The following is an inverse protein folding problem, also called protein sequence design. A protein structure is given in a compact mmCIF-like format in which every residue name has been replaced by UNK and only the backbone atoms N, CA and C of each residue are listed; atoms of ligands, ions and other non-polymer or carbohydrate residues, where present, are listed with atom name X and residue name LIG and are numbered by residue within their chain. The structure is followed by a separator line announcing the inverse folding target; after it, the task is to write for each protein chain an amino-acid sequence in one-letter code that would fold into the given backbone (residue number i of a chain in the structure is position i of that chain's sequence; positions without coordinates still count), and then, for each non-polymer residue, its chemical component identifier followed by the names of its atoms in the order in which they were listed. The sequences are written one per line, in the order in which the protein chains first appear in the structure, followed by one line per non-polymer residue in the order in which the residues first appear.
data_IF_668024907092
#
_entry.id   IF_668024907092
#
_cell.length_a   1.000
_cell.length_b   1.000
_cell.length_c   1.000
_cell.angle_alpha   90.00
_cell.angle_beta   90.00
_cell.angle_gamma   90.00
#
_symmetry.space_group_name_H-M   'P 1'
#
loop_
_entity.id
_entity.type
_entity.pdbx_description
1 polymer ?
#
# COMPACT_ATOMS: atom_id res chain seq x y z
N UNK A 1 28.39 15.64 57.99
CA UNK A 1 27.95 14.05 57.33
C UNK A 1 26.56 14.32 56.86
N UNK A 2 27.04 12.98 55.75
CA UNK A 2 26.04 13.21 54.69
C UNK A 2 24.73 13.53 54.39
N UNK A 3 24.74 14.96 53.52
CA UNK A 3 23.30 14.25 52.57
C UNK A 3 23.20 13.44 51.40
N UNK A 4 21.49 12.64 51.63
CA UNK A 4 21.00 11.75 50.18
C UNK A 4 21.35 12.37 49.05
N UNK A 5 21.90 12.19 48.45
CA UNK A 5 22.10 12.04 47.02
C UNK A 5 20.37 11.72 46.00
N UNK A 6 19.85 12.76 45.67
CA UNK A 6 18.27 12.17 44.96
C UNK A 6 19.24 11.90 43.51
N UNK A 7 18.71 10.70 42.99
CA UNK A 7 18.78 10.50 41.34
C UNK A 7 18.17 11.15 40.87
N UNK A 8 18.56 12.00 40.01
CA UNK A 8 17.93 12.43 39.01
C UNK A 8 17.45 12.00 37.54
N UNK A 9 16.27 10.63 37.45
CA UNK A 9 16.29 10.20 36.24
C UNK A 9 15.69 11.00 34.99
N UNK A 10 16.48 11.52 33.97
CA UNK A 10 16.33 12.38 33.03
C UNK A 10 15.47 11.24 32.25
N UNK A 11 14.48 11.37 32.05
CA UNK A 11 13.84 10.72 31.24
C UNK A 11 13.90 11.37 29.89
N UNK A 12 14.95 10.43 28.96
CA UNK A 12 15.23 11.35 27.57
C UNK A 12 13.96 10.70 26.71
N UNK A 13 13.10 11.76 26.38
CA UNK A 13 11.90 11.64 25.41
C UNK A 13 12.21 11.72 24.38
N UNK A 14 12.94 10.40 23.71
CA UNK A 14 13.17 10.46 22.19
C UNK A 14 12.14 10.88 21.32
N UNK A 15 11.73 11.89 21.15
CA UNK A 15 10.59 12.51 19.60
C UNK A 15 10.62 11.83 18.95
N UNK A 16 9.76 10.53 18.61
CA UNK A 16 9.65 10.07 17.08
C UNK A 16 8.42 10.68 16.68
N UNK A 17 8.61 11.25 15.10
CA UNK A 17 7.81 11.91 15.03
C UNK A 17 7.22 12.87 14.81
N UNK A 18 7.98 14.21 14.73
CA UNK A 18 6.78 15.49 14.29
C UNK A 18 7.71 16.20 13.47
N UNK A 19 7.17 16.45 12.07
CA UNK A 19 7.36 17.00 11.16
C UNK A 19 5.82 17.16 10.14
N UNK A 20 4.73 16.41 10.31
CA UNK A 20 3.84 16.78 9.59
C UNK A 20 2.85 17.17 11.06
N UNK A 21 2.68 18.54 11.10
CA UNK A 21 1.71 19.19 12.11
C UNK A 21 -0.07 18.75 11.68
N UNK A 22 -0.34 17.38 11.73
CA UNK A 22 -1.61 17.04 11.52
C UNK A 22 -1.96 17.11 10.34
N UNK A 23 -0.90 17.29 9.25
CA UNK A 23 -1.36 17.19 7.88
C UNK A 23 -1.23 15.36 7.32
N UNK A 24 -2.10 15.01 6.63
CA UNK A 24 -1.71 13.55 6.42
C UNK A 24 -1.29 13.67 4.74
N UNK A 25 -0.55 15.01 4.28
CA UNK A 25 -0.55 15.09 2.83
C UNK A 25 1.51 15.49 3.37
N UNK A 26 2.00 14.31 2.18
CA UNK A 26 3.26 14.79 2.49
C UNK A 26 4.13 15.61 1.20
N UNK A 27 5.23 16.32 1.71
CA UNK A 27 5.94 17.86 0.88
C UNK A 27 4.68 18.70 0.44
N UNK A 28 3.45 18.89 1.71
CA UNK A 28 2.77 19.92 1.16
C UNK A 28 3.35 21.73 0.42
N UNK A 29 4.15 21.52 0.25
CA UNK A 29 4.94 23.15 -0.51
C UNK A 29 5.03 22.65 -1.57
N UNK A 30 5.51 21.47 -2.28
CA UNK A 30 6.02 21.05 -3.29
C UNK A 30 7.23 21.23 -3.54
N UNK A 31 8.46 21.42 -2.54
CA UNK A 31 9.62 22.09 -2.15
C UNK A 31 10.57 21.11 -3.03
N UNK A 32 10.13 19.17 -2.38
CA UNK A 32 11.01 17.94 -2.16
C UNK A 32 10.85 17.45 -4.06
N UNK A 33 12.40 17.73 -5.00
CA UNK A 33 12.21 17.47 -5.83
C UNK A 33 13.70 16.61 -6.25
N UNK A 34 13.35 15.21 -6.31
CA UNK A 34 14.22 13.95 -6.57
C UNK A 34 14.82 14.17 -7.94
N UNK A 35 15.64 15.50 -8.87
CA UNK A 35 15.73 15.44 -9.97
C UNK A 35 14.42 16.07 -10.81
N UNK A 36 14.43 15.94 -11.84
CA UNK A 36 13.39 16.42 -12.17
C UNK A 36 11.47 15.95 -11.73
N UNK A 37 11.89 15.20 -10.97
CA UNK A 37 10.43 14.41 -10.50
C UNK A 37 10.37 14.63 -9.54
N UNK A 38 8.90 14.78 -8.53
CA UNK A 38 8.48 15.24 -7.20
C UNK A 38 8.88 13.79 -6.31
N UNK A 39 9.52 14.00 -5.12
CA UNK A 39 9.50 13.08 -4.15
C UNK A 39 8.41 11.88 -3.75
N UNK A 40 7.85 12.88 -3.42
CA UNK A 40 6.50 12.41 -2.38
C UNK A 40 5.18 12.82 -3.50
N UNK A 41 5.17 13.09 -4.71
CA UNK A 41 3.98 13.11 -5.73
C UNK A 41 4.23 12.28 -6.88
N UNK A 42 3.74 11.37 -7.40
CA UNK A 42 3.67 10.47 -8.47
C UNK A 42 3.19 11.35 -9.24
N UNK A 43 4.05 11.44 -10.86
CA UNK A 43 3.32 11.63 -11.62
C UNK A 43 2.53 10.85 -12.78
N UNK A 44 1.33 11.03 -12.79
CA UNK A 44 -0.11 10.23 -13.46
C UNK A 44 0.02 9.74 -14.87
N UNK A 45 0.27 11.53 -15.29
CA UNK A 45 0.37 11.51 -16.54
C UNK A 45 0.65 13.13 -17.04
N UNK A 46 1.10 13.21 -17.91
CA UNK A 46 1.56 14.54 -18.47
C UNK A 46 3.02 14.70 -18.08
N UNK A 47 3.60 16.31 -18.19
CA UNK A 47 4.76 16.63 -17.60
C UNK A 47 4.37 17.46 -16.38
N UNK A 48 5.19 17.35 -15.80
CA UNK A 48 5.69 18.26 -14.10
C UNK A 48 6.76 19.16 -14.51
N UNK A 49 6.58 20.55 -13.77
CA UNK A 49 8.07 21.31 -13.73
C UNK A 49 7.78 22.62 -12.38
N UNK A 50 9.17 22.81 -11.44
CA UNK A 50 9.28 23.80 -10.63
C UNK A 50 8.72 25.02 -11.79
N UNK A 51 7.76 25.66 -10.59
CA UNK A 51 7.14 27.04 -10.96
C UNK A 51 7.35 27.66 -9.55
N UNK A 52 7.47 29.48 -9.86
CA UNK A 52 7.76 30.25 -9.27
C UNK A 52 6.24 30.55 -8.50
N UNK A 53 6.09 30.23 -7.23
CA UNK A 53 4.71 30.98 -7.00
C UNK A 53 4.18 32.56 -6.94
N UNK A 54 3.67 32.87 -5.80
CA UNK A 54 2.90 34.25 -5.72
C UNK A 54 4.59 34.88 -5.28
N UNK A 55 5.32 34.15 -4.35
CA UNK A 55 6.94 34.63 -4.09
C UNK A 55 8.27 34.01 -4.51
N UNK A 56 9.10 35.23 -5.15
CA UNK A 56 9.74 34.37 -6.29
C UNK A 56 10.50 33.44 -5.86
N UNK A 57 10.78 33.40 -4.90
CA UNK A 57 11.66 31.97 -3.66
C UNK A 57 10.94 31.28 -3.69
N UNK A 58 9.72 31.02 -3.54
CA UNK A 58 8.95 30.25 -3.46
C UNK A 58 8.57 29.08 -4.64
N UNK A 59 8.45 27.73 -4.60
CA UNK A 59 8.74 26.81 -5.62
C UNK A 59 7.34 26.33 -5.06
N UNK A 60 6.50 25.86 -6.71
CA UNK A 60 5.27 25.34 -6.30
C UNK A 60 5.48 24.06 -7.84
N UNK A 61 4.68 23.23 -8.33
CA UNK A 61 4.49 22.52 -9.49
C UNK A 61 3.55 23.11 -10.28
N UNK A 62 4.07 23.10 -11.38
CA UNK A 62 3.00 23.18 -12.32
C UNK A 62 2.75 22.14 -13.79
N UNK A 63 1.57 21.75 -13.68
CA UNK A 63 1.00 20.99 -14.45
C UNK A 63 1.30 21.00 -16.15
N UNK A 64 2.42 20.41 -16.65
CA UNK A 64 2.59 20.77 -17.85
C UNK A 64 1.46 19.89 -19.14
N UNK A 65 0.87 20.33 -20.27
CA UNK A 65 0.00 20.15 -21.61
C UNK A 65 -1.11 20.25 -21.40
N UNK A 66 -2.04 19.71 -22.34
CA UNK A 66 -2.98 19.63 -22.10
C UNK A 66 -4.27 18.89 -20.93
N UNK A 67 -3.40 18.08 -20.73
CA UNK A 67 -3.92 16.79 -19.65
C UNK A 67 -2.29 16.93 -19.10
N UNK A 68 -2.78 16.55 -17.49
CA UNK A 68 -1.63 16.01 -16.70
C UNK A 68 -1.97 16.03 -15.26
N UNK A 69 -1.44 14.92 -14.81
CA UNK A 69 -1.85 14.91 -13.25
C UNK A 69 -0.78 14.36 -12.12
N UNK A 70 -0.63 14.41 -11.21
CA UNK A 70 0.34 14.19 -9.68
C UNK A 70 -0.72 13.39 -8.94
N UNK A 71 -0.48 12.42 -8.62
CA UNK A 71 -1.11 11.70 -7.65
C UNK A 71 -0.13 11.45 -6.08
N UNK A 72 -0.69 11.70 -4.68
CA UNK A 72 -0.54 11.38 -3.43
C UNK A 72 -1.36 10.52 -2.77
N UNK A 73 -0.61 9.08 -2.44
CA UNK A 73 -1.20 7.83 -1.64
C UNK A 73 -1.08 7.96 -0.39
N UNK A 74 -2.46 8.64 0.48
CA UNK A 74 -2.15 8.81 1.80
C UNK A 74 -2.65 8.05 2.70
N UNK A 75 -1.99 7.49 3.95
CA UNK A 75 -3.10 5.79 4.29
C UNK A 75 -3.82 6.28 5.58
N UNK A 76 -4.65 7.22 5.23
CA UNK A 76 -5.82 7.65 6.05
C UNK A 76 -6.61 6.53 5.81
N UNK A 77 -7.45 6.21 7.01
CA UNK A 77 -8.46 5.42 7.15
C UNK A 77 -10.20 5.66 8.01
N UNK A 78 -10.57 5.20 7.59
CA UNK A 78 -12.52 5.31 8.22
C UNK A 78 -12.26 5.20 9.54
N UNK A 79 -11.12 4.63 10.41
CA UNK A 79 -11.12 4.74 11.96
C UNK A 79 -10.47 6.30 12.52
N UNK A 80 -9.38 6.91 11.53
CA UNK A 80 -8.92 8.48 11.80
C UNK A 80 -9.75 9.06 11.79
N UNK A 81 -10.81 9.04 10.77
CA UNK A 81 -12.27 10.31 10.68
C UNK A 81 -13.04 10.00 9.40
N UNK A 82 -13.98 10.55 9.53
CA UNK A 82 -15.08 10.60 8.19
C UNK A 82 -14.87 12.09 7.47
N UNK A 83 -14.13 13.15 7.68
CA UNK A 83 -14.30 14.25 7.43
C UNK A 83 -12.68 14.79 7.23
N UNK A 84 -12.64 15.52 5.94
CA UNK A 84 -11.00 15.81 5.58
C UNK A 84 -11.67 17.10 4.99
N UNK A 85 -10.50 17.74 6.00
CA UNK A 85 -10.33 19.67 5.49
C UNK A 85 -9.41 19.12 4.02
N UNK A 86 -9.39 20.16 3.37
CA UNK A 86 -8.45 19.81 2.24
C UNK A 86 -8.24 21.65 1.51
N UNK A 87 -7.16 22.15 2.09
CA UNK A 87 -6.59 23.93 1.80
C UNK A 87 -5.76 23.75 0.42
N UNK A 88 -5.30 24.19 -0.33
CA UNK A 88 -4.50 24.46 -1.16
C UNK A 88 -4.32 26.06 -2.15
N UNK A 89 -3.22 26.60 -2.09
CA UNK A 89 -3.00 27.68 -2.76
C UNK A 89 -2.81 27.23 -4.38
N UNK A 90 -3.35 27.94 -5.36
CA UNK A 90 -2.85 27.66 -6.76
C UNK A 90 -3.38 28.98 -7.28
N UNK A 91 -3.01 28.89 -9.01
CA UNK A 91 -2.93 29.71 -9.90
C UNK A 91 -3.15 29.00 -11.21
N UNK A 92 -4.92 28.91 -11.37
CA UNK A 92 -5.62 28.25 -12.36
C UNK A 92 -5.61 29.24 -13.43
N UNK A 93 -5.83 29.48 -14.60
CA UNK A 93 -5.96 30.33 -15.61
C UNK A 93 -7.76 30.00 -15.99
N UNK A 94 -8.20 30.27 -16.80
CA UNK A 94 -9.85 30.65 -16.96
C UNK A 94 -10.27 29.28 -17.50
N UNK A 95 -9.36 28.86 -18.53
CA UNK A 95 -9.77 27.73 -19.61
C UNK A 95 -9.27 26.74 -19.64
N UNK A 96 -8.41 26.58 -17.61
CA UNK A 96 -8.20 25.00 -17.19
C UNK A 96 -9.48 25.01 -16.87
N UNK A 97 -9.84 23.41 -17.02
CA UNK A 97 -10.00 22.07 -15.83
C UNK A 97 -9.42 21.95 -14.85
N UNK A 98 -9.13 22.16 -13.97
CA UNK A 98 -8.32 21.99 -12.65
C UNK A 98 -9.06 21.45 -11.91
N UNK A 99 -8.62 19.93 -11.26
CA UNK A 99 -9.60 19.35 -10.55
C UNK A 99 -8.65 19.13 -9.16
N UNK A 100 -9.64 18.67 -7.89
CA UNK A 100 -9.41 17.91 -7.31
C UNK A 100 -9.58 16.17 -7.18
N UNK A 101 -9.37 15.58 -7.33
CA UNK A 101 -10.07 14.35 -7.21
C UNK A 101 -9.18 13.60 -6.58
N UNK A 102 -10.08 12.63 -5.81
CA UNK A 102 -10.02 11.31 -4.99
C UNK A 102 -10.81 10.12 -5.66
N UNK A 103 -9.76 9.01 -4.86
CA UNK A 103 -9.92 7.73 -5.61
C UNK A 103 -9.66 7.14 -3.97
N UNK A 104 -10.78 6.65 -3.05
CA UNK A 104 -10.92 6.26 -2.40
C UNK A 104 -10.83 4.71 -2.44
N UNK A 105 -9.69 4.06 -1.88
CA UNK A 105 -8.84 2.79 -2.20
C UNK A 105 -7.99 3.00 -3.05
N UNK A 106 -7.41 3.86 -3.14
CA UNK A 106 -6.00 3.75 -4.51
C UNK A 106 -5.84 2.83 -5.74
N UNK A 107 -7.06 2.38 -5.97
CA UNK A 107 -7.84 1.31 -6.90
C UNK A 107 -7.43 1.82 -8.63
N UNK A 108 -7.05 3.01 -8.60
CA UNK A 108 -7.08 3.62 -10.09
C UNK A 108 -8.25 4.63 -10.36
N UNK A 109 -9.50 4.05 -9.55
CA UNK A 109 -11.33 4.93 -10.01
C UNK A 109 -10.86 5.99 -9.12
N UNK A 110 -11.54 7.13 -9.95
CA UNK A 110 -11.97 8.20 -9.03
C UNK A 110 -13.26 8.35 -8.78
N UNK A 111 -13.55 8.21 -7.55
CA UNK A 111 -14.70 8.37 -6.86
C UNK A 111 -15.57 9.67 -6.59
N UNK A 112 -14.80 10.69 -6.37
CA UNK A 112 -14.95 12.31 -6.77
C UNK A 112 -14.06 12.89 -7.42
N UNK A 113 -14.59 14.21 -7.60
CA UNK A 113 -14.46 15.13 -8.28
C UNK A 113 -14.36 16.26 -8.20
N UNK A 114 -13.80 16.91 -7.67
CA UNK A 114 -14.33 18.69 -7.13
C UNK A 114 -13.59 19.55 -8.13
N UNK A 115 -14.64 20.50 -9.11
CA UNK A 115 -13.68 21.36 -9.72
C UNK A 115 -13.04 22.46 -9.14
N UNK A 116 -11.77 22.68 -9.33
CA UNK A 116 -11.17 23.78 -8.84
C UNK A 116 -11.57 25.17 -9.93
N UNK A 117 -12.14 26.07 -9.15
CA UNK A 117 -12.13 27.67 -9.80
C UNK A 117 -10.61 28.51 -10.17
N UNK A 118 -10.73 28.93 -11.30
CA UNK A 118 -10.08 30.00 -11.61
C UNK A 118 -9.42 30.45 -10.61
N UNK A 119 -8.19 30.63 -9.89
CA UNK A 119 -7.35 31.38 -9.04
C UNK A 119 -6.10 32.04 -9.34
N UNK A 120 -5.87 32.95 -8.62
CA UNK A 120 -4.10 33.54 -8.72
C UNK A 120 -3.94 33.79 -7.49
N UNK A 121 -4.00 33.02 -6.90
CA UNK A 121 -3.05 32.44 -5.41
C UNK A 121 -4.10 32.69 -4.16
N UNK A 122 -5.49 32.95 -5.01
CA UNK A 122 -6.04 32.69 -3.69
C UNK A 122 -6.10 31.88 -2.84
N UNK A 123 -6.29 31.32 -1.63
CA UNK A 123 -6.61 29.91 -1.03
C UNK A 123 -8.03 29.53 -1.26
N UNK A 124 -8.13 28.09 -1.46
CA UNK A 124 -8.85 27.11 -1.84
C UNK A 124 -9.56 26.21 -0.58
N UNK A 125 -10.33 26.14 -0.21
CA UNK A 125 -10.52 25.36 1.08
C UNK A 125 -11.87 24.52 0.66
N UNK A 126 -11.51 23.01 1.19
CA UNK A 126 -13.13 22.07 0.72
C UNK A 126 -12.91 21.03 2.02
N UNK A 127 -14.37 21.10 2.66
CA UNK A 127 -14.40 20.05 3.37
C UNK A 127 -15.48 18.74 2.61
N UNK A 128 -14.74 17.46 2.64
CA UNK A 128 -14.84 16.17 2.32
C UNK A 128 -15.24 15.56 2.79
N UNK A 129 -16.38 15.03 3.54
CA UNK A 129 -17.15 13.72 4.31
C UNK A 129 -17.61 12.60 3.44
N UNK A 130 -16.49 11.91 3.96
CA UNK A 130 -15.84 10.55 2.98
C UNK A 130 -17.36 9.23 3.77
N UNK A 131 -17.82 8.78 3.33
CA UNK A 131 -18.96 7.77 3.62
C UNK A 131 -18.24 5.94 3.67
N UNK A 132 -18.48 5.18 5.00
CA UNK A 132 -18.20 4.11 5.11
C UNK A 132 -16.94 3.89 5.32
N UNK A 133 -16.32 2.83 4.73
CA UNK A 133 -15.06 2.09 5.17
C UNK A 133 -13.94 2.18 3.96
N UNK A 134 -12.97 3.14 4.23
CA UNK A 134 -11.47 3.24 3.40
C UNK A 134 -10.07 2.60 3.98
N UNK A 135 -9.21 2.61 3.80
CA UNK A 135 -8.38 2.20 4.34
C UNK A 135 -6.67 2.94 3.09
N UNK A 136 -6.76 3.86 3.27
CA UNK A 136 -6.03 4.73 1.92
C UNK A 136 -6.51 5.77 1.59
N UNK A 137 -6.45 6.94 0.90
CA UNK A 137 -6.88 7.57 -0.38
C UNK A 137 -5.68 8.22 -0.57
N UNK A 138 -5.89 7.96 -2.25
CA UNK A 138 -5.02 8.76 -3.54
C UNK A 138 -5.72 10.15 -3.80
N UNK A 139 -5.31 11.06 -3.41
CA UNK A 139 -5.71 12.45 -3.81
C UNK A 139 -4.96 13.14 -4.82
N UNK A 140 -5.89 13.04 -6.13
CA UNK A 140 -5.17 13.40 -7.36
C UNK A 140 -5.47 15.01 -8.15
N UNK A 141 -4.28 15.86 -8.19
CA UNK A 141 -4.89 17.22 -8.51
C UNK A 141 -4.49 16.79 -9.82
N UNK A 142 -4.99 17.29 -10.91
CA UNK A 142 -5.23 17.38 -12.19
C UNK A 142 -5.69 18.26 -12.62
N UNK A 143 -5.15 18.23 -14.30
CA UNK A 143 -5.33 19.56 -14.84
C UNK A 143 -5.55 18.60 -16.55
N UNK A 144 -6.81 19.66 -17.07
CA UNK A 144 -7.71 19.40 -18.50
C UNK A 144 -7.51 20.45 -19.04
N UNK A 145 -7.37 20.69 -20.41
CA UNK A 145 -7.34 22.29 -21.42
C UNK A 145 -6.27 23.08 -21.51
N UNK A 146 -6.46 24.14 -22.43
CA UNK A 146 -5.59 25.06 -22.67
C UNK A 146 -5.01 26.03 -21.67
N UNK A 147 -4.14 26.02 -21.23
CA UNK A 147 -3.24 27.04 -20.33
C UNK A 147 -2.25 26.82 -18.90
N UNK A 148 -2.60 27.77 -17.44
CA UNK A 148 -1.34 26.92 -16.64
C UNK A 148 -2.38 26.63 -15.60
N UNK A 149 -1.77 25.86 -14.54
CA UNK A 149 -2.31 25.15 -13.38
C UNK A 149 -0.97 25.14 -12.58
N UNK A 150 -0.66 25.85 -11.74
CA UNK A 150 0.59 25.53 -10.57
C UNK A 150 -0.41 26.11 -9.67
N UNK A 151 0.68 24.84 -8.21
CA UNK A 151 0.21 24.35 -7.18
C UNK A 151 1.33 24.85 -6.40
N UNK A 152 0.82 25.60 -5.32
CA UNK A 152 2.09 26.24 -4.21
C UNK A 152 2.21 25.36 -2.83
N UNK A 153 1.20 25.18 -2.10
CA UNK A 153 0.80 25.07 -0.88
C UNK A 153 -0.60 24.13 -1.09
N UNK A 154 -0.84 22.58 -0.69
CA UNK A 154 -1.81 21.79 -0.40
C UNK A 154 -1.62 21.39 0.94
N UNK A 155 -2.52 21.86 1.68
CA UNK A 155 -2.95 20.91 3.01
C UNK A 155 -4.01 19.86 3.36
N UNK A 156 -3.96 18.47 4.04
CA UNK A 156 -4.74 18.10 3.94
C UNK A 156 -5.24 17.36 5.59
N UNK A 157 -6.46 17.85 6.36
CA UNK A 157 -6.07 17.10 7.55
C UNK A 157 -7.52 16.25 7.89
N UNK A 158 -7.72 15.54 9.13
CA UNK A 158 -8.46 14.85 9.55
C UNK A 158 -9.42 15.81 10.34
N UNK A 159 -10.52 16.48 10.23
CA UNK A 159 -10.91 17.53 11.22
C UNK A 159 -12.42 16.84 11.56
N UNK A 160 -13.03 17.79 12.53
CA UNK A 160 -14.53 18.11 12.00
C UNK A 160 -15.39 18.59 11.56
N UNK A 161 -17.09 19.01 12.06
CA UNK A 161 -17.85 19.77 11.68
C UNK A 161 -17.95 19.91 9.91
N UNK A 162 -18.21 18.73 9.87
CA UNK A 162 -18.65 18.06 8.04
C UNK A 162 -19.74 18.02 8.23
N UNK A 163 -20.67 17.85 9.21
CA UNK A 163 -22.81 17.69 9.65
C UNK A 163 -23.18 18.54 8.62
N UNK A 164 -23.48 17.75 7.95
CA UNK A 164 -24.87 18.66 7.14
C UNK A 164 -24.16 18.66 5.59
N UNK A 165 -22.77 18.49 5.22
CA UNK A 165 -22.05 18.54 4.26
C UNK A 165 -22.59 17.46 3.54
N UNK A 166 -23.36 17.07 1.99
CA UNK A 166 -23.25 16.04 1.35
C UNK A 166 -22.11 14.78 1.14
N UNK A 167 -22.19 13.48 1.78
CA UNK A 167 -21.24 12.83 1.81
C UNK A 167 -20.88 12.25 0.28
N UNK A 168 -19.47 11.72 0.19
CA UNK A 168 -19.20 11.21 -0.85
C UNK A 168 -19.09 9.40 -0.63
N UNK A 169 -19.93 9.21 -1.32
CA UNK A 169 -20.14 7.67 -0.86
C UNK A 169 -19.11 7.19 -2.20
N UNK A 170 -17.87 6.21 -2.04
CA UNK A 170 -17.34 5.44 -2.99
C UNK A 170 -18.30 5.04 -3.76
N UNK A 171 -17.38 4.47 -5.04
CA UNK A 171 -17.85 3.69 -5.80
C UNK A 171 -17.99 1.89 -4.84
N UNK A 172 -18.73 1.09 -5.27
CA UNK A 172 -18.74 -0.17 -5.02
C UNK A 172 -16.98 -0.67 -4.99
N UNK A 173 -16.80 -0.68 -4.07
CA UNK A 173 -15.29 -1.60 -3.29
C UNK A 173 -14.97 -2.42 -4.37
N UNK A 174 -13.17 -2.05 -4.80
CA UNK A 174 -13.02 -3.34 -5.32
C UNK A 174 -12.22 -4.53 -4.60
N UNK A 175 -11.85 -5.79 -5.10
CA UNK A 175 -11.52 -6.94 -4.20
C UNK A 175 -9.99 -6.16 -3.09
N UNK A 176 -10.69 -7.08 -2.27
CA UNK A 176 -9.13 -6.85 -1.29
C UNK A 176 -9.59 -5.52 0.17
N UNK A 177 -10.56 -4.86 -0.89
CA UNK A 177 -11.02 -3.48 -0.09
C UNK A 177 -11.90 -3.86 1.21
N UNK A 178 -11.77 -2.97 2.21
CA UNK A 178 -12.69 -2.93 3.31
C UNK A 178 -14.03 -3.10 3.07
N UNK A 179 -15.01 -3.68 3.95
CA UNK A 179 -16.39 -4.03 3.62
C UNK A 179 -17.03 -4.20 4.79
N UNK A 180 -18.42 -4.04 5.16
CA UNK A 180 -19.28 -4.76 5.86
C UNK A 180 -20.32 -5.19 5.46
N UNK A 181 -20.97 -4.76 4.59
CA UNK A 181 -22.14 -5.43 3.46
C UNK A 181 -21.47 -5.68 2.21
N UNK A 182 -22.40 -6.97 1.85
CA UNK A 182 -22.38 -7.65 0.06
C UNK A 182 -22.14 -6.48 -0.86
N UNK A 183 -23.29 -5.63 -0.66
CA UNK A 183 -23.80 -4.70 -1.59
C UNK A 183 -22.51 -3.39 -1.61
N UNK A 184 -21.53 -3.76 -0.89
CA UNK A 184 -20.80 -2.23 -0.45
C UNK A 184 -19.41 -3.03 -1.92
N UNK A 185 -19.47 -4.19 -2.09
CA UNK A 185 -18.26 -4.97 -3.07
C UNK A 185 -18.98 -4.98 -4.43
N UNK A 186 -17.92 -4.67 -5.63
CA UNK A 186 -18.23 -5.33 -6.69
C UNK A 186 -18.80 -6.58 -7.43
N UNK A 187 -17.83 -7.27 -6.69
CA UNK A 187 -18.54 -8.41 -6.69
C UNK A 187 -19.64 -9.17 -6.06
N UNK A 188 -19.90 -8.03 -5.18
CA UNK A 188 -21.49 -8.79 -4.45
C UNK A 188 -20.76 -9.96 -3.04
N UNK A 189 -19.69 -9.74 -2.90
CA UNK A 189 -19.47 -10.79 -1.78
C UNK A 189 -18.40 -10.09 -0.88
N UNK A 190 -18.95 -9.71 0.16
CA UNK A 190 -18.22 -9.40 1.56
C UNK A 190 -18.13 -10.46 2.99
N UNK A 191 -16.60 -11.11 2.85
CA UNK A 191 -16.21 -12.41 3.27
C UNK A 191 -15.42 -12.01 4.54
N UNK A 192 -14.87 -12.88 5.29
CA UNK A 192 -14.14 -12.93 6.60
C UNK A 192 -12.62 -13.11 5.71
N UNK A 193 -11.70 -12.59 6.04
CA UNK A 193 -10.57 -12.61 5.45
C UNK A 193 -9.55 -13.04 6.55
N UNK A 194 -8.71 -14.23 6.84
CA UNK A 194 -7.80 -14.07 8.02
C UNK A 194 -6.49 -13.13 7.79
N UNK A 195 -6.22 -11.75 8.43
CA UNK A 195 -5.15 -11.11 7.92
C UNK A 195 -3.40 -12.09 8.46
N UNK A 196 -2.69 -12.10 7.67
CA UNK A 196 -1.60 -12.51 7.77
C UNK A 196 -0.95 -12.37 9.54
N UNK A 197 -1.18 -11.40 10.16
CA UNK A 197 -1.05 -10.80 11.47
C UNK A 197 -1.49 -12.31 12.36
N UNK A 198 -2.64 -12.83 11.74
CA UNK A 198 -3.55 -13.51 12.91
C UNK A 198 -3.88 -13.20 14.34
N UNK A 199 -4.48 -12.13 14.42
CA UNK A 199 -5.15 -11.98 15.42
C UNK A 199 -6.45 -11.36 15.25
N UNK A 200 -6.76 -10.36 14.40
CA UNK A 200 -8.02 -10.07 14.00
C UNK A 200 -8.53 -10.26 12.53
N UNK A 201 -9.16 -10.97 12.15
CA UNK A 201 -9.67 -10.86 10.89
C UNK A 201 -10.83 -9.24 11.09
N UNK A 202 -10.43 -9.12 9.75
CA UNK A 202 -11.43 -8.44 8.68
C UNK A 202 -12.48 -8.64 7.55
N UNK A 203 -13.39 -8.18 7.27
CA UNK A 203 -14.14 -8.60 6.43
C UNK A 203 -13.66 -7.66 5.46
N UNK A 204 -13.19 -8.03 3.72
CA UNK A 204 -13.04 -7.40 2.94
C UNK A 204 -13.50 -7.98 1.41
N UNK A 205 -13.75 -7.13 0.21
CA UNK A 205 -14.56 -7.48 -0.58
C UNK A 205 -13.37 -8.52 -1.48
N UNK A 206 -14.26 -9.83 -1.84
CA UNK A 206 -13.67 -10.84 -2.12
C UNK A 206 -13.93 -11.58 -3.68
N UNK A 207 -13.82 -12.31 -4.15
CA UNK A 207 -13.74 -12.66 -5.89
C UNK A 207 -14.38 -13.81 -5.91
N UNK A 208 -14.92 -14.66 -4.59
CA UNK A 208 -14.62 -15.99 -4.65
C UNK A 208 -14.98 -16.67 -3.36
N UNK A 209 -16.03 -17.52 -2.89
CA UNK A 209 -16.03 -18.39 -2.00
C UNK A 209 -15.73 -19.87 -1.80
N UNK A 210 -15.56 -20.76 -0.72
CA UNK A 210 -14.95 -22.32 -1.55
C UNK A 210 -15.73 -22.51 -2.56
N UNK A 211 -16.78 -22.52 -2.65
CA UNK A 211 -17.89 -23.16 -3.92
C UNK A 211 -18.49 -22.13 -5.22
N UNK A 212 -17.20 -20.89 -5.08
CA UNK A 212 -17.89 -20.22 -6.43
C UNK A 212 -16.85 -21.09 -7.76
N UNK A 213 -15.76 -21.55 -7.38
CA UNK A 213 -14.99 -21.28 -8.35
C UNK A 213 -14.91 -22.92 -8.99
N UNK A 214 -14.49 -22.66 -10.64
CA UNK A 214 -14.93 -23.74 -11.54
C UNK A 214 -14.09 -24.81 -10.95
N UNK A 215 -14.18 -26.39 -11.69
CA UNK A 215 -13.22 -27.41 -11.74
C UNK A 215 -11.58 -27.13 -11.41
N UNK A 216 -10.60 -27.24 -11.48
CA UNK A 216 -9.37 -27.16 -11.50
C UNK A 216 -8.62 -25.91 -11.03
N UNK A 217 -10.08 -25.10 -10.37
CA UNK A 217 -9.30 -23.62 -9.62
C UNK A 217 -9.86 -24.10 -7.80
N UNK A 218 -8.92 -23.36 -7.04
CA UNK A 218 -9.41 -23.03 -5.97
C UNK A 218 -9.70 -21.00 -5.53
N UNK A 219 -10.47 -21.14 -4.39
CA UNK A 219 -10.82 -19.71 -4.24
C UNK A 219 -9.16 -19.49 -3.27
N UNK A 220 -8.36 -18.53 -3.50
CA UNK A 220 -7.02 -18.28 -3.23
C UNK A 220 -6.67 -16.94 -3.07
N UNK A 221 -5.72 -16.75 -2.74
CA UNK A 221 -4.94 -14.90 -2.75
C UNK A 221 -4.60 -14.95 -4.58
N UNK A 222 -4.94 -13.53 -4.78
CA UNK A 222 -4.83 -12.97 -6.15
C UNK A 222 -3.28 -12.14 -5.92
N UNK A 223 -3.19 -11.37 -6.96
CA UNK A 223 -1.93 -10.65 -7.13
C UNK A 223 -2.73 -9.23 -6.16
N UNK A 224 -1.88 -8.50 -5.33
CA UNK A 224 -2.52 -7.63 -5.04
C UNK A 224 -2.36 -5.65 -6.02
N UNK A 225 -3.76 -5.44 -5.82
CA UNK A 225 -4.01 -4.55 -6.78
C UNK A 225 -3.95 -3.17 -6.23
N UNK A 226 -3.96 -2.78 -5.64
CA UNK A 226 -3.20 -1.46 -4.71
C UNK A 226 -2.90 -1.88 -3.23
N UNK A 227 -1.61 -0.73 -3.35
CA UNK A 227 -0.51 -0.57 -1.87
C UNK A 227 -1.67 -0.88 -0.93
N UNK A 228 -2.64 -0.48 -0.76
CA UNK A 228 -3.63 0.02 0.13
C UNK A 228 -4.95 -1.21 0.07
N UNK A 229 -4.80 -2.41 -0.88
CA UNK A 229 -5.43 -3.30 -0.56
C UNK A 229 -5.17 -4.21 -0.13
N UNK A 230 -5.96 -5.45 0.65
CA UNK A 230 -5.30 -6.41 1.06
C UNK A 230 -5.45 -7.51 -0.35
N UNK A 231 -4.52 -8.27 -0.18
CA UNK A 231 -4.40 -9.14 -1.39
C UNK A 231 -5.61 -9.80 -1.66
N UNK A 232 -6.32 -9.61 -2.61
CA UNK A 232 -7.93 -10.15 -3.17
C UNK A 232 -7.66 -12.14 -3.09
N UNK A 233 -8.75 -12.01 -2.78
CA UNK A 233 -9.02 -13.69 -2.97
C UNK A 233 -10.42 -14.05 -3.87
N UNK A 234 -9.44 -14.42 -5.06
CA UNK A 234 -10.34 -15.07 -6.18
C UNK A 234 -9.84 -15.93 -7.03
N UNK A 235 -10.26 -16.99 -7.71
CA UNK A 235 -10.31 -18.06 -8.59
C UNK A 235 -9.19 -18.23 -9.26
N UNK A 236 -8.19 -18.92 -8.10
CA UNK A 236 -6.92 -19.31 -8.90
C UNK A 236 -6.68 -20.54 -9.18
N UNK A 237 -5.66 -21.01 -10.32
CA UNK A 237 -5.75 -22.43 -10.60
C UNK A 237 -4.96 -22.97 -9.60
N UNK A 238 -5.47 -24.02 -9.23
CA UNK A 238 -4.92 -25.39 -7.65
C UNK A 238 -3.80 -25.57 -7.98
N UNK A 239 -2.72 -25.58 -6.82
CA UNK A 239 -1.31 -25.86 -7.10
C UNK A 239 -0.43 -24.41 -8.09
N UNK A 240 -0.61 -23.69 -8.40
CA UNK A 240 -0.20 -22.61 -9.14
C UNK A 240 1.03 -21.26 -8.32
N UNK A 241 0.92 -21.24 -7.09
CA UNK A 241 1.10 -20.68 -6.09
C UNK A 241 3.09 -21.58 -5.61
N UNK A 242 4.18 -20.91 -6.04
CA UNK A 242 5.15 -21.20 -5.59
C UNK A 242 5.75 -21.32 -4.50
N UNK A 243 7.03 -21.88 -3.94
CA UNK A 243 7.48 -22.00 -3.03
C UNK A 243 7.79 -20.55 -2.70
N UNK A 244 7.29 -19.97 -1.58
CA UNK A 244 7.59 -18.02 -1.03
C UNK A 244 6.60 -17.55 -1.27
N UNK A 245 5.55 -18.10 -1.88
CA UNK A 245 4.21 -17.30 -2.16
C UNK A 245 2.90 -17.06 -1.48
N UNK A 246 2.31 -16.42 -1.01
CA UNK A 246 1.23 -16.41 -0.09
C UNK A 246 0.27 -17.24 -0.75
N UNK A 247 -0.33 -17.74 0.69
CA UNK A 247 -1.38 -18.44 0.33
C UNK A 247 -2.63 -18.62 1.19
N UNK A 248 -3.80 -18.80 1.36
CA UNK A 248 -5.01 -19.00 1.90
C UNK A 248 -5.00 -20.61 2.37
N UNK A 249 -4.53 -21.13 1.47
CA UNK A 249 -5.27 -22.38 1.53
C UNK A 249 -4.21 -23.37 0.79
N UNK A 250 -3.18 -24.89 1.40
CA UNK A 250 -2.84 -26.29 0.88
C UNK A 250 -2.45 -26.29 -0.66
N UNK A 251 -4.12 -26.32 -1.28
CA UNK A 251 -4.63 -26.21 -2.40
C UNK A 251 -3.87 -25.48 -3.59
N UNK A 252 -3.50 -24.20 -2.77
CA UNK A 252 -3.28 -23.30 -4.23
C UNK A 252 -1.71 -23.18 -4.12
N UNK A 253 -0.92 -24.35 -3.27
CA UNK A 253 0.69 -24.35 -3.52
C UNK A 253 0.89 -25.56 -4.14
N UNK A 254 1.99 -25.38 -5.08
CA UNK A 254 2.59 -26.24 -5.56
C UNK A 254 2.88 -27.89 -5.09
N UNK A 255 3.50 -27.47 -3.68
CA UNK A 255 3.75 -28.25 -2.81
C UNK A 255 2.48 -28.54 -2.05
N UNK A 256 1.52 -28.16 -2.24
CA UNK A 256 0.35 -28.32 -1.43
C UNK A 256 0.51 -28.03 -0.05
N UNK A 257 1.19 -27.54 0.69
CA UNK A 257 1.59 -26.83 1.77
C UNK A 257 1.36 -25.58 2.22
N UNK A 258 0.47 -24.94 2.93
CA UNK A 258 0.33 -23.53 3.32
C UNK A 258 0.62 -23.57 4.54
N UNK A 259 1.49 -22.80 4.86
CA UNK A 259 1.91 -22.56 6.24
C UNK A 259 2.85 -21.13 7.14
N UNK A 260 1.93 -20.70 7.81
CA UNK A 260 1.42 -18.88 8.41
C UNK A 260 1.28 -18.55 6.99
N UNK A 261 0.61 -19.17 6.08
CA UNK A 261 0.21 -18.18 5.13
C UNK A 261 0.81 -17.88 3.64
N UNK A 262 1.83 -18.78 3.47
CA UNK A 262 2.71 -18.96 2.59
C UNK A 262 3.28 -20.12 1.99
N UNK A 263 2.94 -20.35 0.72
CA UNK A 263 3.53 -21.82 0.26
C UNK A 263 5.09 -22.12 0.70
N UNK A 264 4.99 -23.14 1.41
CA UNK A 264 6.05 -24.27 1.99
C UNK A 264 6.69 -25.39 2.06
N UNK A 265 7.98 -25.56 1.67
CA UNK A 265 8.14 -27.11 1.27
C UNK A 265 7.81 -28.46 2.67
N UNK A 266 7.91 -27.45 3.83
CA UNK A 266 7.42 -28.65 4.76
C UNK A 266 6.29 -28.19 5.97
N UNK A 267 5.97 -29.33 6.96
CA UNK A 267 5.11 -28.80 7.93
C UNK A 267 5.86 -29.66 8.70
N UNK A 268 5.35 -29.14 10.48
CA UNK A 268 6.12 -29.87 11.62
C UNK A 268 5.98 -31.19 11.57
N UNK A 269 7.44 -32.09 11.23
CA UNK A 269 7.21 -33.63 11.30
C UNK A 269 7.56 -33.84 9.80
N UNK A 270 7.35 -33.27 8.75
CA UNK A 270 7.51 -33.75 7.47
C UNK A 270 9.13 -33.96 6.87
N UNK A 271 9.80 -33.13 7.41
CA UNK A 271 11.38 -33.23 7.72
C UNK A 271 11.87 -34.65 8.25
N UNK A 272 13.43 -35.10 7.79
CA UNK A 272 13.95 -35.75 8.10
C UNK A 272 14.10 -36.03 10.04
N UNK A 273 13.96 -36.91 10.81
CA UNK A 273 13.82 -37.24 12.22
C UNK A 273 14.60 -36.38 13.01
N UNK A 274 16.10 -35.42 12.23
CA UNK A 274 16.80 -34.56 13.26
C UNK A 274 16.15 -33.09 12.54
N UNK A 275 15.77 -33.10 11.36
CA UNK A 275 15.57 -31.60 11.18
C UNK A 275 14.45 -30.89 11.48
N UNK A 276 14.47 -29.46 11.63
CA UNK A 276 13.12 -29.18 11.58
C UNK A 276 12.55 -28.07 10.59
N UNK A 277 11.14 -27.93 10.38
CA UNK A 277 10.54 -27.73 9.15
C UNK A 277 10.53 -26.06 9.89
N UNK A 278 11.01 -25.19 9.49
CA UNK A 278 11.32 -23.49 9.97
C UNK A 278 11.09 -22.60 8.96
N UNK A 279 10.94 -21.03 9.28
CA UNK A 279 10.52 -20.34 8.01
C UNK A 279 12.83 -19.85 7.45
N UNK A 280 12.41 -19.86 6.33
CA UNK A 280 13.46 -19.84 5.46
C UNK A 280 14.15 -17.89 6.09
N UNK A 281 13.06 -17.19 6.40
CA UNK A 281 13.58 -15.42 6.77
C UNK A 281 11.97 -15.35 7.33
N UNK A 282 11.69 -14.00 7.97
CA UNK A 282 10.43 -13.22 8.47
C UNK A 282 9.30 -13.34 7.36
N UNK A 283 8.44 -13.97 7.60
CA UNK A 283 7.13 -14.22 6.10
C UNK A 283 7.26 -14.89 5.44
N UNK A 284 8.52 -15.75 5.84
CA UNK A 284 8.88 -16.45 4.34
C UNK A 284 8.39 -17.75 4.34
N UNK A 285 8.47 -18.65 3.42
CA UNK A 285 8.65 -20.48 3.29
C UNK A 285 9.09 -21.12 4.49
N UNK A 286 8.59 -22.02 5.06
CA UNK A 286 9.02 -22.90 5.68
C UNK A 286 10.00 -24.10 4.57
N UNK A 287 11.16 -24.38 5.02
CA UNK A 287 11.84 -25.35 4.77
C UNK A 287 12.65 -26.11 5.84
N UNK A 288 13.02 -27.72 5.56
CA UNK A 288 14.09 -28.16 6.31
C UNK A 288 15.61 -27.88 6.52
N UNK A 289 15.58 -27.33 8.11
CA UNK A 289 16.96 -26.65 8.16
C UNK A 289 17.55 -25.81 7.79
N UNK A 290 16.91 -24.37 7.71
CA UNK A 290 17.16 -23.44 6.47
C UNK A 290 18.19 -23.25 6.70
N UNK A 291 19.31 -22.77 6.01
CA UNK A 291 20.80 -21.97 6.17
C UNK A 291 21.37 -23.10 5.93
N UNK A 292 21.62 -24.41 6.39
CA UNK A 292 22.90 -25.05 6.72
C UNK A 292 23.33 -25.69 5.79
N UNK A 293 23.10 -25.83 4.67
CA UNK A 293 23.53 -26.12 3.09
C UNK A 293 23.27 -27.75 3.07
N UNK A 294 22.03 -28.43 4.06
CA UNK A 294 21.97 -29.71 3.63
C UNK A 294 20.93 -30.13 2.27
N UNK A 295 20.32 -29.31 1.85
CA UNK A 295 19.37 -29.89 0.54
C UNK A 295 20.43 -30.07 -0.97
N UNK A 296 19.88 -30.98 -1.47
CA UNK A 296 20.41 -31.66 -2.34
C UNK A 296 19.98 -31.37 -3.63
N UNK A 297 20.80 -31.42 -5.05
CA UNK A 297 20.30 -30.67 -5.94
C UNK A 297 18.71 -31.30 -6.69
N UNK A 298 18.42 -30.12 -6.82
CA UNK A 298 16.49 -30.10 -7.30
C UNK A 298 15.33 -30.20 -5.87
N UNK A 299 16.26 -29.94 -4.85
CA UNK A 299 15.60 -29.72 -3.68
C UNK A 299 14.80 -28.55 -3.23
N UNK A 300 13.84 -28.35 -2.89
CA UNK A 300 13.38 -26.76 -2.67
C UNK A 300 14.12 -26.25 -1.59
N UNK A 301 14.31 -24.73 -2.05
CA UNK A 301 15.17 -23.81 -1.53
C UNK A 301 14.66 -22.57 -1.63
N UNK A 302 14.61 -21.81 -0.27
CA UNK A 302 14.71 -20.38 -0.08
C UNK A 302 15.45 -19.58 -0.31
N UNK A 303 16.44 -19.52 -0.21
CA UNK A 303 18.20 -19.25 -0.20
C UNK A 303 19.54 -20.16 -0.80
N UNK A 304 20.11 -18.97 -1.09
CA UNK A 304 21.24 -19.95 -1.06
C UNK A 304 21.77 -20.93 -0.67
N UNK A 305 22.03 -20.61 0.88
CA UNK A 305 21.88 -21.32 2.02
C UNK A 305 21.38 -22.48 2.49
N UNK A 306 20.30 -22.92 1.68
CA UNK A 306 19.89 -23.67 2.44
C UNK A 306 20.57 -25.16 1.22
N UNK A 307 21.24 -24.66 0.04
CA UNK A 307 21.83 -26.15 -0.55
C UNK A 307 22.93 -26.21 -0.69
N UNK A 308 23.34 -27.39 -0.48
CA UNK A 308 24.80 -27.85 -0.64
C UNK A 308 25.75 -27.45 -1.62
N UNK A 309 25.16 -26.89 -2.60
CA UNK A 309 25.81 -26.19 -3.70
C UNK A 309 26.18 -24.69 -3.38
N UNK A 310 25.60 -23.97 -2.88
CA UNK A 310 25.28 -22.59 -2.08
C UNK A 310 24.80 -22.01 -3.74
N UNK A 311 23.85 -22.56 -4.15
CA UNK A 311 23.28 -21.94 -5.89
C UNK A 311 21.63 -22.26 -5.17
N UNK A 312 20.86 -21.46 -4.90
CA UNK A 312 19.43 -21.74 -5.11
C UNK A 312 18.70 -20.72 -6.45
N UNK A 313 18.18 -21.73 -7.49
CA UNK A 313 17.87 -21.92 -8.40
C UNK A 313 16.60 -21.51 -8.30
N UNK A 314 16.22 -19.79 -8.73
CA UNK A 314 14.89 -19.25 -9.10
C UNK A 314 14.52 -17.73 -9.24
N UNK A 315 13.54 -16.74 -9.32
CA UNK A 315 13.44 -15.53 -9.27
C UNK A 315 14.05 -15.20 -7.77
N UNK A 316 14.65 -13.76 -7.91
CA UNK A 316 14.93 -13.27 -6.42
C UNK A 316 13.04 -12.96 -5.88
N UNK A 317 12.98 -13.41 -4.87
CA UNK A 317 11.96 -12.95 -4.02
C UNK A 317 12.35 -11.69 -3.21
N UNK A 318 11.18 -10.71 -3.74
CA UNK A 318 11.10 -9.23 -3.16
C UNK A 318 9.68 -9.40 -2.43
N UNK A 319 9.78 -8.70 -1.31
CA UNK A 319 8.37 -8.76 -0.54
C UNK A 319 8.77 -7.23 0.43
N UNK A 320 7.19 -6.83 0.67
CA UNK A 320 6.90 -6.01 1.67
C UNK A 320 7.26 -6.51 3.29
N UNK A 321 6.87 -5.42 3.98
CA UNK A 321 7.32 -6.02 5.51
C UNK A 321 6.20 -6.41 5.77
N UNK A 322 4.44 -6.93 5.18
CA UNK A 322 3.56 -7.40 5.59
C UNK A 322 3.80 -8.80 4.71
N UNK A 323 4.75 -8.81 4.16
CA UNK A 323 5.19 -10.23 3.31
C UNK A 323 4.25 -10.55 1.97
N UNK A 324 3.76 -9.63 1.41
CA UNK A 324 2.69 -9.28 -0.23
C UNK A 324 4.81 -8.83 -0.87
N UNK A 325 3.85 -9.90 -1.77
CA UNK A 325 4.99 -9.58 -3.14
C UNK A 325 5.15 -7.66 -3.23
N UNK A 326 6.47 -7.73 -4.39
CA UNK A 326 6.50 -6.35 -4.47
C UNK A 326 7.73 -6.78 -5.93
N UNK A 327 7.86 -5.96 -6.65
CA UNK A 327 8.58 -5.14 -8.03
C UNK A 327 9.33 -3.86 -7.34
N UNK A 328 8.61 -3.04 -7.07
CA UNK A 328 9.21 -1.62 -6.87
C UNK A 328 8.45 -1.26 -5.39
N UNK A 329 8.76 -0.12 -4.51
CA UNK A 329 8.19 0.20 -2.95
C UNK A 329 6.83 0.98 -3.41
N UNK A 330 6.31 1.31 -4.50
CA UNK A 330 5.06 1.52 -4.74
C UNK A 330 3.92 0.49 -4.53
N UNK A 331 4.39 -0.48 -4.59
CA UNK A 331 3.57 -2.14 -4.31
C UNK A 331 3.25 -2.65 -2.73
N UNK A 332 4.34 -1.58 -2.19
CA UNK A 332 4.12 -2.08 -0.71
C UNK A 332 3.13 -0.88 0.21
N UNK A 333 2.41 -1.64 1.44
CA UNK A 333 1.94 -0.68 2.12
C UNK A 333 2.71 0.56 2.17
N UNK A 334 1.99 1.53 2.62
CA UNK A 334 2.58 3.00 3.33
C UNK A 334 3.17 2.75 4.55
N UNK A 335 4.21 2.97 4.82
CA UNK A 335 4.28 3.20 6.51
C UNK A 335 4.34 4.21 7.78
N UNK A 336 4.62 4.10 8.46
CA UNK A 336 4.28 5.14 9.42
C UNK A 336 5.37 6.96 8.95
N UNK A 337 4.16 7.95 8.80
CA UNK A 337 5.14 8.91 8.02
C UNK A 337 4.72 8.82 6.46
N UNK A 338 3.91 8.12 5.98
CA UNK A 338 3.30 8.40 4.18
C UNK A 338 4.29 7.91 3.39
N UNK A 339 5.48 7.19 3.80
CA UNK A 339 6.64 6.59 2.77
C UNK A 339 6.25 5.28 2.58
N UNK A 340 6.29 5.21 0.67
CA UNK A 340 6.08 4.38 0.39
C UNK A 340 7.00 2.82 1.14
N UNK A 341 6.03 1.26 1.36
CA UNK A 341 6.87 1.11 1.95
C UNK A 341 8.00 -0.03 1.11
N UNK A 342 9.18 -0.95 2.32
CA UNK A 342 10.18 -0.66 1.33
C UNK A 342 10.25 -2.18 0.70
N UNK A 343 10.59 -2.68 -0.35
CA UNK A 343 10.56 -3.68 -1.35
C UNK A 343 11.54 -4.46 -0.78
N UNK A 344 11.66 -5.32 -0.58
CA UNK A 344 12.94 -5.37 -0.17
C UNK A 344 13.19 -7.07 -0.55
N UNK A 345 14.54 -7.25 -1.15
CA UNK A 345 14.93 -8.93 -1.82
C UNK A 345 14.90 -9.90 -0.33
N UNK A 346 14.44 -10.75 0.00
CA UNK A 346 14.62 -11.66 1.41
C UNK A 346 15.02 -13.03 0.86
N UNK A 347 14.94 -13.49 -0.40
CA UNK A 347 15.38 -15.05 -0.91
C UNK A 347 14.69 -15.20 -2.19
N UNK A 348 14.63 -16.49 -2.79
CA UNK A 348 14.17 -17.16 -3.81
C UNK A 348 12.88 -17.76 -3.91
N UNK A 349 11.75 -17.18 -4.82
CA UNK A 349 10.84 -17.79 -5.34
C UNK A 349 10.82 -18.84 -5.83
N UNK A 350 9.90 -19.76 -5.41
CA UNK A 350 10.05 -21.36 -6.26
C UNK A 350 11.68 -21.70 -6.41
N UNK A 351 12.30 -21.74 -5.36
CA UNK A 351 13.71 -21.84 -5.42
C UNK A 351 13.72 -23.45 -5.44
N UNK A 352 15.09 -24.06 -6.31
CA UNK A 352 15.15 -25.18 -6.13
C UNK A 352 17.09 -25.35 -6.95
N UNK A 353 17.69 -26.41 -5.60
CA UNK A 353 19.14 -26.33 -5.29
C UNK A 353 19.70 -26.91 -6.69
N UNK A 354 21.05 -26.41 -7.00
CA UNK A 354 21.82 -26.63 -8.03
C UNK A 354 22.49 -28.40 -7.84
#
# INVERSE_FOLDING_TARGET
MRLPLSLLIVAAFTQVGATNCGSIINDPGFELWCGEELCSWKLVRGEVRQATTWHKEDTGVELIGNDAAIAQLTPVNSYDGSCILFELVAKVDNNVDARLELDIFGDGTIDHSERMPTSNWQPLSYKLRIKGRYDGIRFVLSKRGQGRAVFAQIEAEITSGCEGLPEIAPLPAPLGAKCTEATQCVSGLCEWVNEPDGWVGSKHCVGCTASTCTAGNVCGLGEALAPTLAVPVLCTAAGSSALGEQCLGNAECESNMCRGGVCSACIPGSCASTEMCLAAYPLGPSVCDPGLGHRAASEPCATNADCASNVCNGPVRKQCDDGRRCDDPGDCPVEDGLEAGACTAVGVQGGRCQ
#
